data_IF_867513362074
#
_entry.id   IF_867513362074
#
_cell.length_a   1.000
_cell.length_b   1.000
_cell.length_c   1.000
_cell.angle_alpha   90.00
_cell.angle_beta   90.00
_cell.angle_gamma   90.00
#
_symmetry.space_group_name_H-M   'P 1'
#
loop_
_entity.id
_entity.type
_entity.pdbx_description
1 polymer ?
#
# COMPACT_ATOMS: atom_id res chain seq x y z
N UNK A 1 14.26 -7.67 0.08
CA UNK A 1 13.15 -8.21 -0.07
C UNK A 1 13.24 -9.05 -1.64
N UNK A 2 12.15 -9.72 -1.66
CA UNK A 2 11.46 -10.26 -2.81
C UNK A 2 10.22 -9.57 -3.32
N UNK A 3 10.61 -8.96 -4.96
CA UNK A 3 9.18 -8.40 -5.46
C UNK A 3 7.73 -9.11 -4.64
N UNK A 4 7.66 -10.96 -4.88
CA UNK A 4 6.58 -11.65 -3.66
C UNK A 4 6.33 -10.28 -2.81
N UNK A 5 7.27 -10.47 -1.71
CA UNK A 5 6.63 -10.29 -0.43
C UNK A 5 6.84 -8.71 -0.84
N UNK A 6 7.02 -8.04 -1.34
CA UNK A 6 6.46 -6.62 -1.54
C UNK A 6 4.76 -6.66 -2.00
N UNK A 7 4.49 -7.38 -3.10
CA UNK A 7 3.02 -7.81 -3.69
C UNK A 7 2.34 -8.30 -2.44
N UNK A 8 2.80 -8.82 -1.45
CA UNK A 8 1.37 -10.01 -0.18
C UNK A 8 1.31 -8.90 0.54
N UNK A 9 2.46 -7.53 1.27
CA UNK A 9 2.27 -6.50 1.66
C UNK A 9 1.07 -5.74 1.54
N UNK A 10 0.82 -5.32 0.05
CA UNK A 10 0.33 -4.15 -0.54
C UNK A 10 -0.98 -5.38 -0.90
N UNK A 11 -1.32 -6.01 -1.21
CA UNK A 11 -2.59 -7.21 -0.91
C UNK A 11 -3.17 -6.92 0.07
N UNK A 12 -2.26 -7.51 1.27
CA UNK A 12 -2.78 -7.39 2.34
C UNK A 12 -3.02 -6.15 2.96
N UNK A 13 -2.73 -4.58 2.96
CA UNK A 13 -3.53 -3.45 2.57
C UNK A 13 -4.32 -3.39 2.10
N UNK A 14 -4.33 -3.40 0.68
CA UNK A 14 -5.54 -3.07 0.09
C UNK A 14 -7.05 -4.14 0.49
N UNK A 15 -6.72 -5.55 0.95
CA UNK A 15 -7.81 -6.14 1.24
C UNK A 15 -8.28 -5.98 2.37
N UNK A 16 -8.17 -5.29 2.84
CA UNK A 16 -8.68 -4.77 5.03
C UNK A 16 -9.73 -4.75 4.28
N UNK A 17 -10.77 -5.36 4.97
CA UNK A 17 -11.98 -5.54 5.14
C UNK A 17 -13.06 -4.23 5.45
N UNK A 18 -12.38 -3.53 5.52
CA UNK A 18 -12.98 -2.13 5.95
C UNK A 18 -12.67 -0.81 5.02
N UNK A 19 -12.05 -1.09 3.95
CA UNK A 19 -11.93 -0.29 3.13
C UNK A 19 -12.04 -0.43 1.82
N UNK A 20 -13.40 0.48 1.21
CA UNK A 20 -13.37 0.31 -0.38
C UNK A 20 -12.03 0.81 -1.44
N UNK A 21 -12.37 0.44 -2.26
CA UNK A 21 -10.76 1.31 -3.14
C UNK A 21 -11.26 2.73 -3.39
N UNK A 22 -12.15 2.59 -3.48
CA UNK A 22 -12.70 4.57 -3.72
C UNK A 22 -12.38 4.69 -1.97
N UNK A 23 -12.48 4.64 -0.92
CA UNK A 23 -11.67 5.00 0.14
C UNK A 23 -10.17 4.95 0.18
N UNK A 24 -9.74 3.90 -0.16
CA UNK A 24 -8.46 3.82 -0.43
C UNK A 24 -7.74 4.75 -1.70
N UNK A 25 -8.73 5.35 -2.44
CA UNK A 25 -8.19 6.13 -3.42
C UNK A 25 -8.36 7.55 -2.61
N UNK A 26 -9.03 7.92 -2.16
CA UNK A 26 -9.91 9.19 -1.54
C UNK A 26 -8.38 9.58 -0.55
N UNK A 27 -7.97 8.19 0.23
CA UNK A 27 -7.03 8.53 1.17
C UNK A 27 -5.26 8.87 0.47
N UNK A 28 -5.24 7.96 -0.36
CA UNK A 28 -4.10 7.48 -0.60
C UNK A 28 -3.56 8.88 -1.72
N UNK A 29 -4.50 9.25 -2.75
CA UNK A 29 -4.58 10.26 -3.95
C UNK A 29 -4.64 9.39 -5.07
N UNK A 30 -4.20 7.81 -4.39
CA UNK A 30 -4.01 7.10 -5.65
C UNK A 30 -5.05 6.35 -6.72
N UNK A 31 -5.35 6.50 -7.82
CA UNK A 31 -6.19 6.57 -9.07
C UNK A 31 -6.68 4.85 -8.58
N UNK A 32 -8.28 4.14 -8.37
CA UNK A 32 -8.53 3.20 -8.57
C UNK A 32 -8.33 2.12 -9.33
N UNK A 33 -8.02 2.30 -10.41
CA UNK A 33 -7.25 1.61 -11.51
C UNK A 33 -5.67 1.32 -11.44
N UNK A 34 -5.10 2.24 -10.40
CA UNK A 34 -3.71 1.62 -9.97
C UNK A 34 -3.77 1.25 -8.56
N UNK A 35 -4.55 1.02 -7.93
CA UNK A 35 -4.63 0.30 -6.54
C UNK A 35 -5.35 -1.05 -7.22
N UNK A 36 -5.97 -1.64 -7.92
CA UNK A 36 -6.76 -2.22 -8.46
C UNK A 36 -5.23 -3.76 -9.54
N UNK A 37 -4.60 -2.38 -9.69
CA UNK A 37 -3.58 -3.00 -10.88
C UNK A 37 -2.23 -3.29 -9.25
N UNK A 38 -2.16 -2.85 -8.42
CA UNK A 38 -1.49 -2.94 -7.38
C UNK A 38 -1.81 -4.49 -6.87
N UNK A 39 -2.82 -4.09 -6.42
CA UNK A 39 -3.37 -5.66 -5.59
C UNK A 39 -3.60 -6.99 -6.43
N UNK A 40 -3.42 -7.02 -7.81
CA UNK A 40 -3.60 -7.39 -8.82
C UNK A 40 -1.94 -8.26 -9.05
N UNK A 41 -1.27 -7.64 -8.71
CA UNK A 41 0.17 -7.98 -9.01
C UNK A 41 0.57 -7.55 -10.46
N UNK A 42 -0.64 -6.76 -11.19
CA UNK A 42 -0.03 -6.58 -12.72
C UNK A 42 1.04 -5.41 -13.14
N UNK A 43 1.39 -4.31 -11.90
CA UNK A 43 2.11 -3.36 -11.67
C UNK A 43 2.86 -3.36 -10.27
N UNK A 44 4.04 -3.20 -9.90
CA UNK A 44 4.47 -2.52 -8.64
C UNK A 44 4.44 -1.00 -8.28
N UNK A 45 3.58 -0.85 -7.65
CA UNK A 45 4.06 0.68 -6.94
C UNK A 45 5.12 1.19 -6.66
N UNK A 46 5.20 2.54 -6.99
CA UNK A 46 6.71 3.82 -6.85
C UNK A 46 6.95 3.53 -5.37
N UNK A 47 7.59 4.01 -5.01
CA UNK A 47 8.22 3.99 -3.52
C UNK A 47 7.29 5.50 -3.08
N UNK A 48 7.19 6.34 -3.79
CA UNK A 48 5.64 7.42 -3.54
C UNK A 48 4.42 6.84 -3.66
N UNK A 49 3.73 5.52 -4.37
CA UNK A 49 2.48 5.00 -4.35
C UNK A 49 2.55 4.47 -2.80
N UNK A 50 3.93 3.72 -2.47
CA UNK A 50 3.76 2.93 -1.15
C UNK A 50 3.65 3.94 0.13
N UNK A 51 4.20 5.04 0.23
CA UNK A 51 4.48 5.88 1.04
C UNK A 51 2.63 6.46 1.15
N UNK A 52 2.47 6.77 -0.04
CA UNK A 52 0.86 7.58 0.19
C UNK A 52 0.01 6.43 0.76
N UNK A 53 -0.13 5.44 0.68
CA UNK A 53 -0.32 3.77 0.61
C UNK A 53 -0.53 3.89 2.25
N UNK A 54 0.79 3.40 3.20
CA UNK A 54 1.11 3.63 3.97
C UNK A 54 0.51 4.66 5.35
N UNK A 55 0.51 6.16 4.57
CA UNK A 55 0.67 7.03 5.32
C UNK A 55 -1.42 6.92 5.73
N UNK A 56 -1.70 6.61 4.40
CA UNK A 56 -3.62 6.37 4.41
C UNK A 56 -3.75 5.75 5.21
N UNK A 57 -3.30 4.16 5.38
CA UNK A 57 -3.53 3.16 6.09
C UNK A 57 -3.16 3.48 7.76
N UNK A 58 -2.23 4.87 8.32
CA UNK A 58 -2.13 4.87 9.70
C UNK A 58 -2.45 6.05 9.71
N UNK A 59 -3.37 6.92 8.87
CA UNK A 59 -4.30 7.37 9.30
C UNK A 59 -6.01 7.08 10.03
N UNK A 60 -6.05 6.12 9.09
CA UNK A 60 -7.48 5.15 9.36
C UNK A 60 -7.08 4.22 10.77
N UNK A 61 -6.49 3.57 11.54
CA UNK A 61 -6.78 2.90 12.23
C UNK A 61 -5.20 2.67 13.50
N UNK A 62 -5.22 1.92 14.90
CA UNK A 62 -4.32 1.76 15.60
C UNK A 62 -3.83 0.66 15.35
N UNK A 63 -4.70 -0.50 14.29
CA UNK A 63 -4.20 -1.67 14.33
C UNK A 63 -3.37 -1.83 13.04
N UNK A 64 -2.99 -1.29 11.98
CA UNK A 64 -2.49 -1.05 10.89
C UNK A 64 -1.21 0.03 11.05
N UNK A 65 -0.67 0.11 11.93
CA UNK A 65 0.69 0.63 12.29
C UNK A 65 1.66 -0.15 12.19
N UNK A 66 1.73 -1.30 12.30
CA UNK A 66 2.46 -2.27 11.70
C UNK A 66 3.01 -2.38 10.49
N UNK A 67 1.71 -2.44 9.53
CA UNK A 67 2.00 -2.54 8.30
C UNK A 67 2.53 -1.16 7.40
N UNK A 68 2.31 -0.12 8.35
CA UNK A 68 2.65 1.09 7.55
C UNK A 68 3.88 0.92 8.01
N UNK A 69 4.83 0.95 8.76
CA UNK A 69 6.11 0.91 9.11
C UNK A 69 6.88 0.04 8.46
N UNK A 70 6.02 -1.82 8.03
CA UNK A 70 6.90 -2.41 7.09
C UNK A 70 6.97 -2.01 6.06
N UNK A 71 6.23 -1.06 5.36
CA UNK A 71 6.16 -0.66 4.15
C UNK A 71 7.26 0.54 3.70
N UNK A 72 7.30 1.31 4.92
CA UNK A 72 7.95 2.27 5.32
C UNK A 72 8.91 2.15 4.89
N UNK A 73 9.69 0.94 5.71
CA UNK A 73 10.87 0.87 6.11
C UNK A 73 11.43 -0.16 4.58
N UNK A 74 10.91 -1.28 3.99
CA UNK A 74 11.38 -1.52 2.73
C UNK A 74 11.43 -0.74 1.52
N UNK A 75 10.34 0.51 1.11
CA UNK A 75 10.66 1.20 0.28
C UNK A 75 11.67 2.24 0.58
N UNK A 76 12.24 2.77 2.01
CA UNK A 76 13.34 3.82 2.03
C UNK A 76 14.65 2.82 2.02
N UNK A 77 14.75 1.32 2.08
CA UNK A 77 16.42 0.73 1.63
C UNK A 77 16.68 0.79 0.45
N UNK A 78 15.59 1.13 -0.54
CA UNK A 78 15.41 0.79 -2.46
C UNK A 78 15.94 2.45 -2.65
N UNK A 79 17.32 2.42 -2.85
CA UNK A 79 17.60 3.91 -4.01
C UNK A 79 17.10 3.16 -5.36
N UNK A 80 16.48 4.00 -5.96
CA UNK A 80 16.24 3.76 -7.18
C UNK A 80 17.48 3.62 -8.17
#
# INVERSE_FOLDING_TARGET
MTDFEKQRLIREAVDLPRLSMDDLSRITGLSVGALRKYRNGERLPTTEAAHALADGIQNQARSLEHIAIELRRQFAEDPA
#
